data_IF_094227483083
#
_entry.id   IF_094227483083
#
_cell.length_a   1.000
_cell.length_b   1.000
_cell.length_c   1.000
_cell.angle_alpha   90.00
_cell.angle_beta   90.00
_cell.angle_gamma   90.00
#
_symmetry.space_group_name_H-M   'P 1'
#
loop_
_entity.id
_entity.type
_entity.pdbx_description
1 polymer ?
#
# COMPACT_ATOMS: atom_id res chain seq x y z
N UNK A 1 -8.84 -6.18 35.57
CA UNK A 1 -8.89 -5.04 34.30
C UNK A 1 -9.63 -5.56 32.94
N UNK A 2 -10.76 -5.09 32.83
CA UNK A 2 -11.18 -5.28 31.71
C UNK A 2 -10.66 -5.00 30.30
N UNK A 3 -9.84 -5.67 29.77
CA UNK A 3 -9.02 -5.98 28.29
C UNK A 3 -10.26 -4.75 27.54
N UNK A 4 -9.33 -3.47 27.24
CA UNK A 4 -9.74 -2.44 26.36
C UNK A 4 -9.89 -3.14 24.80
N UNK A 5 -10.99 -3.30 24.54
CA UNK A 5 -11.03 -3.44 23.31
C UNK A 5 -10.43 -2.51 22.15
N UNK A 6 -9.45 -3.78 21.36
CA UNK A 6 -8.41 -2.31 20.04
C UNK A 6 -9.00 -3.30 18.99
N UNK A 7 -9.18 -1.96 18.02
CA UNK A 7 -9.33 -1.86 16.11
C UNK A 7 -8.01 -1.96 15.79
N UNK A 8 -7.51 -2.90 15.23
CA UNK A 8 -6.46 -2.86 14.48
C UNK A 8 -6.14 -3.06 12.84
N UNK A 9 -4.92 -2.45 12.39
CA UNK A 9 -4.84 -1.96 11.35
C UNK A 9 -3.26 -3.06 11.11
N UNK A 10 -2.94 -3.83 10.11
CA UNK A 10 -1.63 -4.54 10.04
C UNK A 10 -1.09 -3.78 8.61
N UNK A 11 0.29 -3.73 8.47
CA UNK A 11 0.56 -2.84 7.10
C UNK A 11 2.49 -4.02 7.08
N UNK A 12 2.49 -4.43 6.19
CA UNK A 12 3.93 -4.54 6.20
C UNK A 12 4.91 -3.82 5.77
N UNK A 13 5.91 -3.92 6.79
CA UNK A 13 7.14 -2.64 6.40
C UNK A 13 7.68 -2.29 4.85
N UNK A 14 7.11 -3.47 3.90
CA UNK A 14 7.58 -2.68 2.57
C UNK A 14 6.55 -1.98 1.77
N UNK A 15 5.52 -2.33 2.71
CA UNK A 15 4.18 -1.06 2.24
C UNK A 15 4.20 0.36 2.86
N UNK A 16 4.59 0.44 4.14
CA UNK A 16 5.58 1.57 5.30
C UNK A 16 6.45 2.18 4.40
N UNK A 17 7.41 1.59 3.96
CA UNK A 17 9.03 1.85 3.71
C UNK A 17 9.11 1.66 1.88
N UNK A 18 9.70 2.47 0.97
CA UNK A 18 10.36 2.18 -0.30
C UNK A 18 11.15 1.29 -0.19
N UNK A 19 11.36 0.17 -0.15
CA UNK A 19 12.53 -0.61 0.33
C UNK A 19 12.85 -1.03 -0.93
N UNK A 20 12.33 -0.46 -2.41
CA UNK A 20 12.57 -0.58 -4.05
C UNK A 20 14.01 0.51 -3.84
N UNK A 21 14.07 1.18 -2.79
CA UNK A 21 14.98 2.09 -3.49
C UNK A 21 16.24 1.83 -2.64
N UNK A 22 15.88 1.41 -1.37
CA UNK A 22 16.68 0.62 -0.43
C UNK A 22 17.22 -0.29 -1.27
N UNK A 23 17.06 -1.20 -2.07
CA UNK A 23 17.77 -2.48 -2.79
C UNK A 23 18.54 -1.89 -4.08
N UNK A 24 17.82 -0.34 -4.85
CA UNK A 24 18.59 0.02 -5.98
C UNK A 24 20.05 0.87 -5.52
N UNK A 25 20.00 1.00 -4.25
CA UNK A 25 20.80 2.52 -3.12
C UNK A 25 22.17 0.93 -3.33
N UNK A 26 22.10 -0.03 -3.49
CA UNK A 26 22.94 -1.27 -3.22
C UNK A 26 23.70 -1.94 -4.37
N UNK A 27 23.05 -1.33 -6.25
CA UNK A 27 22.92 -1.54 -6.91
C UNK A 27 23.91 -0.36 -8.13
N UNK A 28 23.04 0.75 -7.85
CA UNK A 28 23.25 1.33 -8.80
C UNK A 28 23.67 3.06 -8.07
N UNK A 29 24.69 3.98 -8.57
CA UNK A 29 25.28 5.00 -8.30
C UNK A 29 23.97 5.74 -7.87
N UNK A 30 24.36 7.02 -6.99
CA UNK A 30 24.07 7.43 -6.40
C UNK A 30 23.01 8.92 -7.11
N UNK A 31 23.46 9.33 -7.89
CA UNK A 31 23.12 10.25 -8.77
C UNK A 31 22.27 9.74 -9.82
N UNK A 32 22.15 7.99 -10.34
CA UNK A 32 21.23 7.33 -11.10
C UNK A 32 20.11 7.02 -10.24
N UNK A 33 20.16 6.66 -9.47
CA UNK A 33 19.57 6.52 -8.19
C UNK A 33 18.88 7.29 -8.06
N UNK A 34 18.98 8.62 -7.95
CA UNK A 34 17.83 10.17 -7.91
C UNK A 34 17.17 10.20 -8.53
N UNK A 35 18.20 9.81 -9.72
CA UNK A 35 17.37 10.46 -11.32
C UNK A 35 15.73 9.02 -11.79
N UNK A 36 16.13 7.44 -11.62
CA UNK A 36 15.33 6.84 -11.48
C UNK A 36 13.85 6.71 -10.63
N UNK A 37 14.81 7.07 -8.92
CA UNK A 37 13.56 7.62 -8.34
C UNK A 37 12.51 8.44 -8.55
N UNK A 38 13.09 9.91 -9.03
CA UNK A 38 12.04 10.91 -9.21
C UNK A 38 11.50 10.71 -10.62
N UNK A 39 11.74 9.92 -11.76
CA UNK A 39 11.07 9.48 -12.35
C UNK A 39 10.01 9.04 -12.65
N UNK A 40 8.85 9.02 -13.97
CA UNK A 40 7.06 8.31 -13.94
C UNK A 40 7.24 6.96 -14.35
N UNK A 41 8.61 6.66 -14.68
CA UNK A 41 8.69 5.15 -14.40
C UNK A 41 9.04 4.33 -13.39
N UNK A 42 9.17 4.95 -12.30
CA UNK A 42 9.47 4.04 -10.80
C UNK A 42 8.12 4.43 -10.29
N UNK A 43 7.68 5.59 -10.28
CA UNK A 43 6.65 6.06 -9.55
C UNK A 43 5.34 5.15 -10.24
N UNK A 44 5.01 5.46 -11.34
CA UNK A 44 4.13 4.78 -12.14
C UNK A 44 3.96 3.56 -12.93
N UNK A 45 5.45 2.70 -12.00
CA UNK A 45 5.97 1.66 -12.79
C UNK A 45 4.75 0.24 -12.54
N UNK A 46 4.53 -0.22 -13.61
CA UNK A 46 3.67 -1.76 -13.81
C UNK A 46 4.03 -2.64 -12.78
N UNK A 47 5.50 -2.51 -13.28
CA UNK A 47 6.10 -4.18 -12.43
C UNK A 47 7.61 -3.46 -11.35
N UNK A 48 7.80 -4.22 -10.99
CA UNK A 48 9.66 -3.91 -10.22
C UNK A 48 10.56 -4.42 -10.85
N UNK A 49 10.59 -3.39 -12.05
CA UNK A 49 11.70 -3.76 -13.38
C UNK A 49 12.44 -2.43 -13.19
N UNK A 50 13.63 -2.08 -13.47
CA UNK A 50 14.10 -1.23 -13.31
C UNK A 50 15.00 -1.14 -14.21
N UNK A 51 14.84 0.54 -15.25
CA UNK A 51 16.08 0.36 -16.18
C UNK A 51 17.05 0.39 -15.84
N UNK A 52 18.29 -0.17 -16.96
CA UNK A 52 19.67 -0.33 -16.30
C UNK A 52 20.47 -1.19 -14.96
N UNK A 53 19.15 -1.60 -14.38
CA UNK A 53 19.63 -2.41 -13.10
C UNK A 53 19.39 -4.05 -13.95
N UNK A 54 20.37 -5.15 -13.18
CA UNK A 54 19.89 -6.61 -13.55
C UNK A 54 19.01 -7.16 -12.58
N UNK A 55 18.36 -7.76 -13.56
CA UNK A 55 16.76 -8.04 -12.69
C UNK A 55 17.68 -8.84 -11.68
N UNK A 56 18.45 -10.31 -11.93
CA UNK A 56 18.72 -11.54 -11.33
C UNK A 56 19.44 -10.58 -9.83
N UNK A 57 20.17 -9.82 -10.13
CA UNK A 57 21.01 -9.13 -8.88
C UNK A 57 19.74 -8.30 -8.12
N UNK A 58 19.33 -7.36 -8.39
CA UNK A 58 17.79 -7.31 -8.13
C UNK A 58 17.32 -8.39 -7.14
N UNK A 59 16.84 -9.28 -7.58
CA UNK A 59 16.35 -10.32 -6.99
C UNK A 59 17.11 -11.01 -6.11
N UNK A 60 18.53 -11.26 -6.12
CA UNK A 60 19.40 -11.81 -5.07
C UNK A 60 19.50 -10.80 -3.81
N UNK A 61 19.27 -9.42 -4.09
CA UNK A 61 19.43 -8.95 -2.80
C UNK A 61 18.21 -8.43 -2.38
N UNK A 62 16.95 -8.41 -2.91
CA UNK A 62 15.64 -8.79 -2.38
C UNK A 62 15.32 -10.11 -1.51
N UNK A 63 16.00 -11.21 -2.23
CA UNK A 63 15.28 -12.39 -1.16
C UNK A 63 16.06 -12.35 0.06
N UNK A 64 17.21 -12.07 0.01
CA UNK A 64 18.07 -12.12 0.95
C UNK A 64 18.76 -10.30 1.78
N UNK A 65 17.62 -9.32 1.89
CA UNK A 65 17.77 -8.31 2.30
C UNK A 65 17.86 -8.61 3.67
N UNK A 66 18.55 -7.70 4.25
CA UNK A 66 18.94 -7.09 5.90
C UNK A 66 18.59 -5.99 6.46
N UNK A 67 18.57 -6.04 7.63
CA UNK A 67 18.23 -4.43 8.18
C UNK A 67 19.11 -3.07 7.69
N UNK A 68 20.54 -3.37 7.20
CA UNK A 68 21.19 -2.15 6.59
C UNK A 68 20.14 -1.83 5.27
N UNK A 69 19.24 -2.43 4.89
CA UNK A 69 18.60 -2.11 3.77
C UNK A 69 17.16 -0.99 4.22
N UNK A 70 16.91 -1.34 5.08
CA UNK A 70 16.01 -0.15 5.96
C UNK A 70 16.67 1.13 5.96
N UNK A 71 17.76 1.00 6.54
CA UNK A 71 18.59 1.77 7.10
C UNK A 71 18.63 3.06 5.11
N UNK A 72 18.42 2.52 4.69
CA UNK A 72 18.69 3.08 2.90
C UNK A 72 17.19 3.23 2.62
N UNK A 73 16.45 3.24 2.76
CA UNK A 73 14.84 3.04 2.59
C UNK A 73 14.14 4.62 3.05
N UNK A 74 13.38 4.90 2.25
CA UNK A 74 12.21 5.76 2.45
C UNK A 74 11.23 5.71 3.14
N UNK A 75 10.68 6.48 3.73
CA UNK A 75 9.25 6.28 3.92
C UNK A 75 8.31 6.65 2.39
N UNK A 76 7.20 5.65 2.47
CA UNK A 76 6.52 5.45 1.64
C UNK A 76 5.52 6.33 1.81
N UNK A 77 4.74 7.21 0.33
CA UNK A 77 3.14 7.50 0.71
C UNK A 77 1.85 7.20 1.26
N UNK A 78 2.22 5.53 1.58
CA UNK A 78 1.17 4.34 1.97
C UNK A 78 1.68 4.98 3.30
N UNK A 79 2.26 5.24 4.41
CA UNK A 79 2.30 5.93 5.44
C UNK A 79 1.12 6.64 5.95
N UNK A 80 1.11 7.89 4.98
CA UNK A 80 0.17 8.63 4.80
C UNK A 80 -1.22 8.05 4.87
N UNK A 81 -1.44 7.27 4.30
CA UNK A 81 -2.97 6.55 4.17
C UNK A 81 -2.95 5.72 5.06
N UNK A 82 -1.89 4.65 5.62
CA UNK A 82 -2.55 4.16 7.11
C UNK A 82 -2.58 5.38 8.20
N UNK A 83 -2.24 5.80 8.23
CA UNK A 83 -2.02 7.54 9.35
C UNK A 83 -3.58 7.68 9.37
N UNK A 84 -3.88 8.20 8.07
CA UNK A 84 -5.38 9.11 7.64
C UNK A 84 -6.47 7.79 8.27
N UNK A 85 -6.12 6.84 7.54
CA UNK A 85 -7.24 5.75 7.80
C UNK A 85 -7.55 5.38 9.69
N UNK A 86 -6.34 4.96 10.35
CA UNK A 86 -6.10 5.36 11.76
C UNK A 86 -6.87 6.88 12.50
N UNK A 87 -6.39 7.64 11.85
CA UNK A 87 -7.14 8.79 12.31
C UNK A 87 -8.47 9.12 12.02
N UNK A 88 -8.82 8.16 10.94
CA UNK A 88 -10.55 8.09 10.48
C UNK A 88 -11.04 6.97 11.65
N UNK A 89 -10.67 6.41 12.45
CA UNK A 89 -10.86 5.20 13.10
C UNK A 89 -11.24 5.95 14.60
N UNK A 90 -10.26 6.74 14.84
CA UNK A 90 -10.45 7.35 16.32
C UNK A 90 -11.47 8.67 16.04
N UNK A 91 -11.87 9.02 14.97
CA UNK A 91 -12.81 10.02 15.22
C UNK A 91 -14.09 9.10 15.04
N UNK A 92 -13.88 8.45 14.55
CA UNK A 92 -15.76 7.28 14.61
C UNK A 92 -15.86 7.01 15.90
N UNK A 93 -15.11 6.42 16.96
CA UNK A 93 -14.98 5.84 17.92
C UNK A 93 -15.19 7.10 19.30
N UNK A 94 -14.66 8.63 18.77
CA UNK A 94 -15.25 9.48 19.37
C UNK A 94 -17.05 9.29 19.31
N UNK A 95 -16.81 9.63 17.68
CA UNK A 95 -18.44 9.95 17.24
C UNK A 95 -19.65 8.85 17.86
N UNK A 96 -18.96 7.57 17.75
CA UNK A 96 -19.92 6.81 18.44
C UNK A 96 -20.13 6.64 19.63
N UNK A 97 -18.83 7.39 20.48
CA UNK A 97 -18.74 7.40 21.78
C UNK A 97 -18.46 5.89 22.28
N UNK A 98 -17.67 5.03 21.63
CA UNK A 98 -17.05 4.05 21.88
C UNK A 98 -15.62 3.75 22.31
N UNK A 99 -15.07 3.34 23.68
CA UNK A 99 -13.88 3.39 24.46
C UNK A 99 -12.77 2.42 23.40
N UNK A 100 -12.58 2.28 21.76
CA UNK A 100 -11.89 1.46 21.47
C UNK A 100 -10.80 2.37 21.27
N UNK A 101 -9.58 1.37 21.85
CA UNK A 101 -8.16 2.10 21.29
C UNK A 101 -7.60 1.00 19.50
N UNK A 102 -6.83 2.43 19.01
CA UNK A 102 -6.14 1.48 17.80
C UNK A 102 -5.19 1.24 17.94
N UNK A 103 -4.68 -0.30 17.19
CA UNK A 103 -3.45 -0.66 17.06
C UNK A 103 -3.19 -0.82 15.91
N UNK A 104 -1.76 -0.46 15.63
CA UNK A 104 -0.81 -0.58 14.23
C UNK A 104 -0.27 -2.01 14.58
N UNK A 105 -0.24 -3.09 13.75
CA UNK A 105 0.52 -3.97 13.10
C UNK A 105 1.47 -3.91 12.51
N UNK A 106 2.71 -3.67 13.00
CA UNK A 106 3.50 -3.67 11.63
C UNK A 106 4.82 -5.17 11.82
N UNK A 107 4.61 -6.05 10.12
CA UNK A 107 5.28 -7.23 9.86
C UNK A 107 6.37 -6.54 9.41
N UNK A 108 7.59 -6.75 10.22
CA UNK A 108 9.35 -6.81 10.00
C UNK A 108 9.37 -7.97 9.28
N UNK A 109 8.62 -8.82 8.89
CA UNK A 109 9.07 -9.72 7.57
C UNK A 109 9.98 -9.57 6.88
N UNK A 110 11.14 -9.95 6.28
CA UNK A 110 12.02 -10.85 6.81
C UNK A 110 12.81 -10.40 7.79
N UNK A 111 13.10 -9.04 7.62
CA UNK A 111 14.31 -8.48 8.48
C UNK A 111 14.27 -9.42 9.48
N UNK A 112 15.35 -9.41 10.41
CA UNK A 112 15.80 -9.91 11.75
C UNK A 112 16.27 -8.43 13.00
N UNK A 113 15.56 -7.82 13.29
CA UNK A 113 15.74 -6.65 14.21
C UNK A 113 16.44 -7.45 15.36
N UNK A 114 16.86 -6.52 16.51
CA UNK A 114 17.39 -7.00 17.32
C UNK A 114 16.19 -6.15 18.55
N UNK A 115 15.85 -6.34 19.65
CA UNK A 115 15.04 -5.74 20.53
C UNK A 115 15.16 -4.10 20.48
N UNK A 116 16.18 -3.81 20.50
CA UNK A 116 16.83 -2.19 20.38
C UNK A 116 16.09 -1.57 19.22
N UNK A 117 16.76 -2.06 17.74
CA UNK A 117 16.40 -1.58 16.92
C UNK A 117 14.67 -1.94 16.74
N UNK A 118 14.07 -3.04 17.50
CA UNK A 118 12.15 -2.94 17.52
C UNK A 118 12.34 -1.95 18.00
N UNK A 119 12.63 -1.10 19.32
CA UNK A 119 11.84 -0.32 20.10
C UNK A 119 12.80 1.27 19.56
N UNK A 120 13.55 1.27 18.53
CA UNK A 120 14.12 2.34 17.94
C UNK A 120 12.72 2.51 16.31
N UNK A 121 12.34 1.60 16.04
CA UNK A 121 11.44 1.71 14.75
C UNK A 121 10.29 2.14 15.52
N UNK A 122 9.54 1.06 16.65
CA UNK A 122 8.48 1.71 17.18
C UNK A 122 8.58 3.12 17.55
N UNK A 123 9.51 3.99 18.51
CA UNK A 123 9.84 5.09 18.67
C UNK A 123 9.25 6.28 17.58
N UNK A 124 10.13 5.82 16.38
CA UNK A 124 9.97 6.68 15.27
C UNK A 124 9.02 6.56 14.56
N UNK A 125 7.91 5.29 14.50
CA UNK A 125 6.59 5.36 14.05
C UNK A 125 5.68 6.14 14.50
N UNK A 126 6.11 5.98 15.95
CA UNK A 126 4.91 7.03 17.26
C UNK A 126 5.04 8.00 16.71
N UNK A 127 6.38 8.70 16.78
CA UNK A 127 6.77 10.20 16.70
C UNK A 127 6.35 10.64 15.49
N UNK A 128 6.26 10.14 13.85
CA UNK A 128 5.72 10.12 12.70
C UNK A 128 3.92 9.94 12.67
N UNK A 129 3.77 9.39 13.55
CA UNK A 129 1.80 8.73 13.23
C UNK A 129 1.38 10.29 14.19
N UNK A 130 1.66 10.47 15.25
CA UNK A 130 1.43 11.73 16.03
C UNK A 130 -0.09 11.79 16.71
N UNK A 131 -0.35 10.26 16.74
CA UNK A 131 -1.80 10.03 17.45
C UNK A 131 -2.03 9.24 18.44
N UNK A 132 -2.98 8.73 19.33
CA UNK A 132 -2.72 7.58 20.16
C UNK A 132 -3.55 6.77 19.74
N UNK A 133 -2.28 5.57 18.84
CA UNK A 133 -2.29 4.06 18.71
C UNK A 133 -1.21 3.46 19.14
N UNK A 134 -1.21 2.03 19.66
CA UNK A 134 -0.45 1.35 19.91
C UNK A 134 0.34 1.15 18.56
N UNK A 135 1.85 0.52 18.80
CA UNK A 135 2.02 -0.16 17.71
C UNK A 135 2.78 -1.36 18.46
N UNK A 136 2.46 -2.56 17.48
CA UNK A 136 2.87 -3.53 17.88
C UNK A 136 3.66 -4.43 16.90
N UNK A 137 5.02 -4.63 16.86
CA UNK A 137 5.92 -5.40 15.68
C UNK A 137 5.54 -6.71 15.68
N UNK A 138 5.66 -7.50 14.55
CA UNK A 138 5.36 -8.95 14.77
C UNK A 138 6.55 -9.09 13.26
N UNK A 139 6.59 -10.38 13.55
CA UNK A 139 7.76 -10.53 12.30
C UNK A 139 7.13 -12.15 11.73
N UNK A 140 6.22 -12.07 10.87
CA UNK A 140 5.27 -13.04 10.14
C UNK A 140 5.92 -13.42 8.99
N UNK A 141 5.74 -14.78 8.18
CA UNK A 141 6.09 -15.13 6.89
C UNK A 141 4.65 -14.87 6.36
N UNK A 142 4.99 -14.78 4.95
CA UNK A 142 3.36 -14.64 4.35
C UNK A 142 3.16 -15.91 4.24
N UNK A 143 2.99 -17.73 4.95
CA UNK A 143 3.24 -18.49 5.37
C UNK A 143 1.90 -18.30 6.89
N UNK A 144 2.46 -17.76 7.52
CA UNK A 144 1.82 -17.62 9.13
C UNK A 144 0.91 -16.35 9.07
N UNK A 145 0.60 -15.56 8.21
CA UNK A 145 0.02 -14.23 7.92
C UNK A 145 -1.40 -15.15 6.85
N UNK A 146 -2.10 -15.86 7.76
CA UNK A 146 -3.26 -16.73 7.11
C UNK A 146 -4.36 -15.93 7.01
N UNK A 147 -5.36 -16.24 5.72
CA UNK A 147 -6.88 -15.48 6.15
C UNK A 147 -7.38 -15.55 7.36
N UNK A 148 -7.26 -16.69 8.37
CA UNK A 148 -7.84 -16.93 9.47
C UNK A 148 -7.16 -16.44 10.56
N UNK A 149 -5.85 -15.98 10.57
CA UNK A 149 -5.18 -14.72 11.76
C UNK A 149 -5.62 -13.19 11.38
N UNK A 150 -6.04 -13.42 10.15
CA UNK A 150 -6.36 -11.94 10.01
C UNK A 150 -7.91 -12.01 10.47
N UNK A 151 -8.95 -12.78 10.54
CA UNK A 151 -9.72 -13.28 10.66
C UNK A 151 -10.50 -12.79 12.54
N UNK A 152 -9.20 -13.85 13.05
CA UNK A 152 -9.08 -13.98 14.54
C UNK A 152 -8.60 -12.95 15.42
N UNK A 153 -7.79 -11.95 15.10
CA UNK A 153 -7.13 -11.42 15.29
C UNK A 153 -7.61 -9.75 15.45
N UNK A 154 -9.15 -9.53 14.87
CA UNK A 154 -9.66 -8.29 15.17
C UNK A 154 -9.22 -7.23 14.14
N UNK A 155 -8.14 -7.44 13.22
CA UNK A 155 -7.34 -6.99 12.10
C UNK A 155 -8.59 -6.77 11.27
N UNK A 156 -8.95 -4.82 10.94
CA UNK A 156 -9.78 -4.71 10.56
C UNK A 156 -9.82 -4.45 8.49
N UNK A 157 -8.33 -3.85 8.57
CA UNK A 157 -7.55 -3.91 7.73
C UNK A 157 -6.15 -4.09 7.27
N UNK A 158 -5.65 -4.46 5.97
CA UNK A 158 -4.05 -5.31 6.23
C UNK A 158 -3.87 -4.66 4.95
N UNK A 159 -2.45 -3.59 4.81
CA UNK A 159 -2.23 -3.67 3.89
C UNK A 159 -0.78 -4.61 3.75
N UNK A 160 -0.63 -5.40 2.29
CA UNK A 160 0.61 -6.22 1.81
C UNK A 160 0.58 -5.72 0.58
N UNK A 161 2.15 -5.73 0.95
CA UNK A 161 3.05 -5.24 -0.44
C UNK A 161 3.37 -6.39 -2.17
N UNK A 162 3.96 -7.70 -1.15
CA UNK A 162 3.97 -8.66 -1.76
C UNK A 162 2.23 -9.79 -2.06
N UNK A 163 1.37 -8.69 -2.66
CA UNK A 163 -0.09 -9.61 -3.19
C UNK A 163 -0.26 -10.94 -3.97
N UNK A 164 1.02 -11.03 -4.64
CA UNK A 164 0.86 -12.40 -5.63
C UNK A 164 1.12 -13.71 -4.49
N UNK A 165 2.15 -13.52 -3.86
CA UNK A 165 2.57 -14.41 -3.19
C UNK A 165 1.53 -14.94 -1.96
N UNK A 166 1.26 -13.83 -1.47
CA UNK A 166 -0.15 -14.22 -0.39
C UNK A 166 -1.08 -14.67 -0.74
N UNK A 167 -1.73 -14.39 -2.34
CA UNK A 167 -3.01 -15.15 -2.92
C UNK A 167 -2.06 -16.61 -3.09
N UNK A 168 -1.45 -16.59 -4.02
CA UNK A 168 -0.64 -18.03 -4.46
C UNK A 168 -0.84 -18.65 -3.22
N UNK A 169 -0.47 -18.48 -1.86
CA UNK A 169 -0.36 -19.10 -0.61
C UNK A 169 -1.83 -19.68 -0.05
N UNK A 170 -2.55 -18.71 -0.26
CA UNK A 170 -3.84 -18.85 0.46
C UNK A 170 -4.94 -18.69 -0.07
N UNK A 171 -4.80 -18.86 -1.12
CA UNK A 171 -6.25 -18.91 -2.06
C UNK A 171 -7.66 -19.94 -1.98
N UNK A 172 -7.10 -20.98 -1.59
CA UNK A 172 -7.76 -22.58 -1.00
C UNK A 172 -8.24 -22.04 0.44
N UNK A 173 -7.66 -21.03 1.52
CA UNK A 173 -7.99 -21.29 2.39
C UNK A 173 -8.67 -19.90 2.83
N UNK A 174 -8.84 -19.33 1.99
CA UNK A 174 -9.95 -18.14 1.49
C UNK A 174 -11.27 -18.42 1.29
N UNK A 175 -11.48 -19.45 0.53
CA UNK A 175 -12.76 -20.54 0.70
C UNK A 175 -12.90 -20.76 1.74
N UNK A 176 -12.53 -20.89 3.12
CA UNK A 176 -12.74 -21.83 3.92
C UNK A 176 -12.82 -20.68 5.48
N UNK A 177 -12.52 -19.55 5.41
CA UNK A 177 -11.76 -18.52 5.87
C UNK A 177 -11.78 -17.10 5.40
N UNK A 178 -13.61 -16.92 4.90
CA UNK A 178 -13.72 -15.83 4.22
C UNK A 178 -13.87 -14.87 4.99
N UNK A 179 -12.75 -13.37 4.54
CA UNK A 179 -12.54 -12.28 5.44
C UNK A 179 -13.38 -11.37 4.71
N UNK A 180 -14.74 -11.29 4.44
CA UNK A 180 -15.81 -10.14 3.78
C UNK A 180 -16.27 -9.41 4.91
N UNK A 181 -15.37 -8.95 6.32
CA UNK A 181 -15.52 -7.95 6.94
C UNK A 181 -14.24 -7.43 7.05
N UNK A 182 -12.85 -7.71 6.46
CA UNK A 182 -11.62 -7.10 5.99
C UNK A 182 -11.40 -6.52 4.93
N UNK A 183 -10.64 -5.58 5.13
CA UNK A 183 -10.36 -4.72 4.07
C UNK A 183 -8.57 -5.34 3.50
N UNK A 184 -8.21 -5.65 2.30
CA UNK A 184 -6.78 -6.22 2.31
C UNK A 184 -6.61 -5.22 1.13
N UNK A 185 -5.41 -4.47 1.61
CA UNK A 185 -5.06 -3.44 0.27
C UNK A 185 -3.64 -4.28 -0.71
N UNK A 186 -3.57 -3.72 -1.41
CA UNK A 186 -2.26 -4.54 -2.19
C UNK A 186 -2.13 -3.34 -3.14
N UNK A 187 -0.79 -3.61 -3.49
CA UNK A 187 -0.78 -2.66 -4.89
C UNK A 187 -0.60 -2.88 -6.00
N UNK A 188 -1.20 -1.92 -6.92
CA UNK A 188 -1.32 -2.26 -8.61
C UNK A 188 -0.24 -2.84 -9.00
N UNK A 189 0.51 -3.58 -8.60
CA UNK A 189 1.78 -4.09 -9.85
C UNK A 189 1.50 -5.60 -10.28
N UNK A 190 1.83 -5.60 -11.25
CA UNK A 190 2.32 -6.41 -12.42
C UNK A 190 3.34 -7.64 -12.34
N UNK A 191 2.80 -8.84 -11.87
CA UNK A 191 4.18 -9.84 -11.86
C UNK A 191 4.67 -10.60 -13.24
N UNK A 192 3.03 -11.24 -13.95
CA UNK A 192 3.45 -11.62 -15.17
C UNK A 192 2.54 -10.73 -16.13
N UNK A 193 3.27 -10.15 -17.40
CA UNK A 193 2.72 -9.20 -18.10
C UNK A 193 1.41 -10.14 -19.18
N UNK A 194 0.05 -9.28 -18.68
CA UNK A 194 -0.92 -10.45 -19.14
C UNK A 194 -0.76 -10.17 -21.09
N UNK A 195 -1.53 -11.14 -21.83
CA UNK A 195 -1.39 -11.20 -23.15
C UNK A 195 -2.72 -10.45 -23.35
N UNK A 196 -2.42 -9.41 -24.51
CA UNK A 196 -3.71 -8.79 -25.20
C UNK A 196 -4.76 -9.48 -25.41
N UNK A 197 -4.69 -10.89 -25.64
CA UNK A 197 -6.14 -11.80 -25.50
C UNK A 197 -6.56 -11.62 -24.25
N UNK A 198 -6.07 -12.05 -23.44
CA UNK A 198 -6.00 -11.67 -21.54
C UNK A 198 -6.69 -10.39 -21.48
N UNK A 199 -6.58 -9.41 -21.61
CA UNK A 199 -6.61 -8.07 -21.66
C UNK A 199 -8.35 -7.91 -22.67
N UNK A 200 -8.50 -7.99 -23.97
CA UNK A 200 -9.48 -8.41 -24.80
C UNK A 200 -10.56 -8.78 -23.99
N UNK A 201 -10.35 -10.02 -23.49
CA UNK A 201 -11.12 -11.12 -22.79
C UNK A 201 -12.10 -9.98 -21.56
N UNK A 202 -11.08 -9.90 -20.53
CA UNK A 202 -11.14 -9.11 -19.55
C UNK A 202 -12.02 -7.32 -19.54
N UNK A 203 -11.44 -6.75 -20.89
CA UNK A 203 -12.56 -5.55 -21.27
C UNK A 203 -13.97 -6.14 -21.95
N UNK A 204 -13.81 -7.09 -22.76
CA UNK A 204 -15.02 -7.69 -23.11
C UNK A 204 -16.17 -8.11 -22.22
N UNK A 205 -15.70 -8.25 -20.61
CA UNK A 205 -16.77 -8.40 -19.37
C UNK A 205 -16.79 -7.33 -18.92
N UNK A 206 -16.45 -6.01 -19.45
CA UNK A 206 -17.15 -4.62 -18.47
C UNK A 206 -15.43 -4.35 -17.34
N UNK A 207 -14.40 -5.10 -17.79
CA UNK A 207 -13.34 -4.46 -16.21
C UNK A 207 -12.65 -3.73 -17.31
N UNK A 208 -11.99 -2.57 -16.63
CA UNK A 208 -11.57 -1.82 -17.24
C UNK A 208 -9.78 -2.42 -17.23
N UNK A 209 -9.66 -3.39 -16.57
CA UNK A 209 -8.13 -3.64 -16.15
C UNK A 209 -7.89 -4.93 -15.13
N UNK A 210 -6.87 -5.51 -14.91
CA UNK A 210 -6.65 -6.86 -14.57
C UNK A 210 -7.16 -6.72 -12.94
N UNK A 211 -6.83 -5.50 -12.08
CA UNK A 211 -6.89 -5.24 -11.08
C UNK A 211 -8.06 -5.55 -10.62
N UNK A 212 -9.27 -4.82 -11.45
CA UNK A 212 -10.56 -4.33 -10.94
C UNK A 212 -11.59 -6.10 -11.41
N UNK A 213 -10.94 -6.84 -11.96
CA UNK A 213 -11.14 -7.65 -12.47
C UNK A 213 -11.13 -8.91 -11.17
N UNK A 214 -10.01 -9.13 -11.09
CA UNK A 214 -9.12 -10.13 -9.53
C UNK A 214 -10.40 -9.14 -8.41
N UNK A 215 -10.04 -8.37 -7.99
CA UNK A 215 -11.35 -7.82 -7.00
C UNK A 215 -12.84 -8.30 -7.20
N UNK A 216 -13.45 -8.49 -8.22
CA UNK A 216 -14.19 -9.00 -8.62
C UNK A 216 -14.47 -10.30 -8.35
N UNK A 217 -13.64 -10.95 -8.68
CA UNK A 217 -13.75 -12.52 -8.99
C UNK A 217 -13.06 -13.09 -6.74
N UNK A 218 -12.31 -12.22 -6.59
CA UNK A 218 -12.18 -12.30 -5.30
C UNK A 218 -13.53 -12.10 -3.91
N UNK A 219 -14.32 -11.27 -4.89
CA UNK A 219 -15.49 -10.87 -3.74
C UNK A 219 -16.11 -11.58 -2.95
N UNK A 220 -16.33 -12.51 -3.55
CA UNK A 220 -17.02 -13.74 -2.20
C UNK A 220 -16.25 -14.07 -1.30
N UNK A 221 -15.07 -13.90 -1.26
CA UNK A 221 -14.16 -14.50 -0.03
C UNK A 221 -13.57 -13.38 0.79
N UNK A 222 -12.96 -12.12 -0.41
CA UNK A 222 -12.37 -11.13 0.67
C UNK A 222 -12.73 -9.73 -0.17
N UNK A 223 -12.54 -9.14 0.56
CA UNK A 223 -12.42 -7.31 0.10
C UNK A 223 -11.27 -6.47 -0.42
N UNK A 224 -10.89 -6.68 -1.19
CA UNK A 224 -9.39 -6.78 -2.20
C UNK A 224 -9.58 -5.31 -2.20
N UNK A 225 -8.59 -3.48 -1.61
CA UNK A 225 -8.45 -3.18 -3.05
C UNK A 225 -6.93 -2.91 -3.29
N UNK A 226 -6.88 -2.85 -4.91
CA UNK A 226 -5.85 -2.71 -5.53
C UNK A 226 -5.37 -0.96 -5.22
N UNK A 227 -4.09 -0.69 -4.73
CA UNK A 227 -3.44 0.36 -4.59
C UNK A 227 -3.04 0.79 -5.61
N UNK A 228 -2.53 2.71 -6.59
CA UNK A 228 -1.98 2.58 -7.27
C UNK A 228 -0.65 3.06 -6.64
N UNK A 229 0.40 2.27 -7.58
CA UNK A 229 2.17 1.91 -7.25
C UNK A 229 2.67 3.56 -6.74
N UNK A 230 2.11 5.09 -6.85
CA UNK A 230 2.22 6.08 -6.36
C UNK A 230 2.11 5.97 -5.00
N UNK A 231 1.33 5.67 -4.25
CA UNK A 231 1.82 5.13 -3.04
C UNK A 231 2.29 4.40 -2.41
N UNK A 232 3.33 3.49 -3.04
CA UNK A 232 4.11 2.64 -2.26
C UNK A 232 5.64 3.16 -2.98
N UNK A 233 5.82 4.17 -3.27
CA UNK A 233 6.93 5.12 -4.13
C UNK A 233 7.39 5.99 -2.48
N UNK A 234 8.92 6.37 -2.26
CA UNK A 234 9.06 7.36 -2.03
C UNK A 234 8.03 8.46 -1.24
N UNK A 235 7.90 9.03 -0.32
CA UNK A 235 6.94 10.14 0.30
C UNK A 235 6.80 11.46 -0.97
N UNK A 236 8.74 12.17 -0.61
CA UNK A 236 8.46 12.92 -1.26
C UNK A 236 8.15 13.23 -3.00
N UNK A 237 8.44 12.12 -3.32
CA UNK A 237 8.75 12.07 -5.06
C UNK A 237 6.57 11.82 -5.14
N UNK A 238 6.21 10.66 -4.79
CA UNK A 238 4.94 10.41 -4.56
C UNK A 238 3.94 12.06 -4.20
N UNK A 239 4.33 12.74 -3.20
CA UNK A 239 3.26 14.12 -2.60
C UNK A 239 3.68 15.27 -3.98
N UNK A 240 4.71 15.05 -4.83
CA UNK A 240 4.66 16.01 -5.76
C UNK A 240 3.55 15.68 -6.88
N UNK A 241 3.84 14.16 -7.18
CA UNK A 241 2.96 13.66 -8.25
C UNK A 241 1.64 14.04 -7.49
N UNK A 242 0.94 13.55 -6.74
CA UNK A 242 -0.46 13.68 -6.00
C UNK A 242 -0.88 15.36 -5.84
N UNK A 243 0.17 16.23 -5.65
CA UNK A 243 -0.57 17.66 -5.94
C UNK A 243 -0.42 18.05 -7.25
N UNK A 244 0.31 17.30 -7.90
CA UNK A 244 0.17 18.17 -9.37
C UNK A 244 -1.27 17.35 -10.11
N UNK A 245 -1.52 16.45 -9.87
CA UNK A 245 -2.64 15.46 -10.62
C UNK A 245 -4.17 16.61 -9.76
N UNK A 246 -3.77 16.96 -8.17
CA UNK A 246 -4.46 17.32 -7.49
C UNK A 246 -4.88 18.90 -8.14
N UNK A 247 -4.01 19.61 -8.61
CA UNK A 247 -4.27 20.82 -9.26
C UNK A 247 -4.61 20.78 -10.77
N UNK A 248 -4.27 19.98 -11.75
CA UNK A 248 -4.77 19.49 -12.84
C UNK A 248 -6.30 19.68 -12.82
N UNK A 249 -6.70 18.75 -12.11
CA UNK A 249 -8.15 17.93 -11.74
C UNK A 249 -9.02 19.56 -11.71
N UNK A 250 -8.23 20.14 -10.61
CA UNK A 250 -9.04 21.14 -10.05
C UNK A 250 -9.52 22.82 -11.33
N UNK A 251 -8.31 22.29 -11.86
CA UNK A 251 -8.30 23.62 -12.95
C UNK A 251 -9.10 23.09 -14.22
N UNK A 252 -9.24 21.72 -14.25
CA UNK A 252 -10.10 21.25 -15.14
C UNK A 252 -11.51 21.40 -15.27
N UNK A 253 -11.79 21.18 -13.31
CA UNK A 253 -13.32 20.96 -12.64
C UNK A 253 -13.74 23.15 -13.09
N UNK A 254 -12.74 23.53 -13.00
CA UNK A 254 -13.28 25.16 -13.25
C UNK A 254 -13.11 25.75 -14.72
N UNK A 255 -12.72 25.04 -15.15
CA UNK A 255 -12.53 25.34 -17.08
C UNK A 255 -14.24 24.60 -17.49
N UNK A 256 -14.28 23.50 -16.55
CA UNK A 256 -15.93 22.97 -17.24
C UNK A 256 -16.68 23.80 -16.88
N UNK A 257 -17.07 24.93 -15.50
CA UNK A 257 -18.06 25.44 -15.00
C UNK A 257 -18.03 26.83 -15.09
N UNK A 258 -16.78 27.14 -15.99
CA UNK A 258 -16.62 28.15 -16.95
C UNK A 258 -17.18 28.17 -18.50
N UNK A 259 -16.84 26.77 -18.98
CA UNK A 259 -17.32 26.66 -20.36
C UNK A 259 -19.26 26.43 -20.45
N UNK A 260 -19.94 25.98 -19.18
CA UNK A 260 -20.85 25.99 -18.61
C UNK A 260 -21.84 27.62 -18.54
N UNK A 261 -21.51 27.78 -17.80
CA UNK A 261 -21.11 29.50 -17.74
C UNK A 261 -21.72 30.21 -18.66
N UNK A 262 -20.46 30.60 -19.44
CA UNK A 262 -20.68 31.13 -21.26
C UNK A 262 -21.49 30.45 -22.09
N UNK A 263 -21.64 29.18 -22.14
CA UNK A 263 -23.01 29.20 -22.52
C UNK A 263 -24.56 28.95 -22.38
N UNK A 264 -24.80 29.57 -20.81
CA UNK A 264 -26.11 29.96 -20.13
C UNK A 264 -25.91 31.44 -20.38
N UNK A 265 -24.90 32.41 -20.65
CA UNK A 265 -25.03 33.77 -20.84
C UNK A 265 -25.21 33.59 -22.09
N UNK A 266 -25.36 32.70 -23.19
CA UNK A 266 -25.89 33.12 -24.81
C UNK A 266 -27.36 32.61 -24.71
N UNK A 267 -27.92 32.22 -23.60
CA UNK A 267 -29.26 31.87 -23.70
C UNK A 267 -30.45 32.62 -23.18
N UNK A 268 -29.95 33.76 -22.75
CA UNK A 268 -30.72 35.12 -22.38
C UNK A 268 -31.34 36.11 -23.84
N UNK A 269 -32.51 36.14 -23.68
CA UNK A 269 -32.96 37.13 -25.02
C UNK A 269 -32.77 38.78 -24.53
#
# INVERSE_FOLDING_TARGET
>A
MTTKETIKLMADIDSLLDIRQGILSKIIDEDKLLDLISSDKYVFRDMDEFDNVNKDEYNRINNNRTVDIISKSTVAFMFNIVKNKLVNIEKRNVYLNESKTTELIINIYPFKLTNKETEDIIDVIFTKLNINTFITIVNMSIKDLTPRFIKDSGIVSTFIYNSKDWLDTHMKELEANKLTDNVIYFPSIIYNKPSKDDLDKITKLGFNDIFSFTEYILSANVTINFLPMVFYSNILTASGYINKFNSINKDKKLNELFEENIVKEKEVP
#
